data_IF_468878741346
#
_entry.id   IF_468878741346
#
_cell.length_a   1.000
_cell.length_b   1.000
_cell.length_c   1.000
_cell.angle_alpha   90.00
_cell.angle_beta   90.00
_cell.angle_gamma   90.00
#
_symmetry.space_group_name_H-M   'P 1'
#
loop_
_entity.id
_entity.type
_entity.pdbx_description
1 polymer ?
2 non-polymer ?
3 water ?
#
# COMPACT_ATOMS: atom_id res chain seq x y z
N UNK A 5 27.67 -14.42 -3.45
CA UNK A 5 26.65 -13.56 -4.02
C UNK A 5 26.06 -14.23 -5.26
N UNK A 6 26.47 -15.47 -5.48
CA UNK A 6 25.92 -16.25 -6.58
C UNK A 6 24.40 -16.30 -6.49
N UNK A 7 23.76 -16.27 -7.66
CA UNK A 7 22.31 -16.44 -7.79
C UNK A 7 21.53 -15.23 -7.28
N UNK A 8 22.05 -14.56 -6.26
CA UNK A 8 21.27 -13.55 -5.54
C UNK A 8 21.58 -12.15 -6.07
N UNK A 9 22.83 -11.91 -6.46
CA UNK A 9 23.31 -10.59 -6.85
C UNK A 9 23.53 -10.50 -8.35
N UNK A 10 23.17 -9.37 -8.92
CA UNK A 10 23.24 -9.20 -10.36
C UNK A 10 23.47 -7.73 -10.67
N UNK A 11 24.07 -7.48 -11.82
CA UNK A 11 24.32 -6.14 -12.30
C UNK A 11 23.13 -5.67 -13.14
N UNK A 12 22.84 -4.38 -13.08
CA UNK A 12 21.76 -3.79 -13.85
C UNK A 12 22.18 -2.40 -14.34
N UNK A 13 21.55 -1.99 -15.46
CA UNK A 13 21.70 -0.66 -16.03
C UNK A 13 20.32 -0.01 -15.99
N UNK A 14 20.16 1.04 -15.18
CA UNK A 14 18.85 1.59 -14.83
C UNK A 14 18.56 2.87 -15.58
N UNK A 15 17.30 3.04 -15.96
CA UNK A 15 16.80 4.25 -16.59
C UNK A 15 16.03 5.10 -15.60
N UNK A 16 16.09 6.43 -15.74
CA UNK A 16 15.27 7.29 -14.88
C UNK A 16 13.79 7.01 -15.11
N UNK A 17 13.04 6.97 -14.01
CA UNK A 17 11.61 6.91 -14.08
C UNK A 17 11.03 8.11 -13.36
N UNK A 18 9.94 8.70 -13.85
CA UNK A 18 9.40 9.88 -13.19
C UNK A 18 8.74 9.51 -11.88
N UNK A 19 8.90 10.39 -10.90
CA UNK A 19 8.43 10.14 -9.55
C UNK A 19 7.87 11.42 -8.97
N UNK A 20 7.13 11.29 -7.89
CA UNK A 20 6.90 12.39 -6.96
C UNK A 20 7.58 12.00 -5.67
N UNK A 21 8.37 12.91 -5.12
CA UNK A 21 9.16 12.53 -3.97
C UNK A 21 9.37 13.73 -3.08
N UNK A 22 9.89 13.46 -1.90
CA UNK A 22 10.28 14.48 -0.94
C UNK A 22 11.76 14.31 -0.67
N UNK A 23 12.49 15.41 -0.72
CA UNK A 23 13.92 15.38 -0.48
C UNK A 23 14.16 16.01 0.87
N UNK A 24 14.83 15.29 1.76
CA UNK A 24 15.06 15.83 3.09
C UNK A 24 16.26 15.15 3.72
N UNK A 25 16.68 15.70 4.83
CA UNK A 25 17.82 15.24 5.59
C UNK A 25 17.32 14.69 6.92
N UNK A 26 17.73 13.47 7.27
CA UNK A 26 17.21 12.82 8.47
C UNK A 26 18.23 11.80 8.96
N UNK A 27 17.87 11.10 10.05
CA UNK A 27 18.60 9.97 10.60
C UNK A 27 17.71 8.73 10.58
N UNK A 28 18.24 7.61 11.07
CA UNK A 28 17.47 6.38 11.06
C UNK A 28 16.39 6.38 12.15
N UNK A 29 16.64 7.05 13.27
CA UNK A 29 15.60 7.15 14.29
C UNK A 29 14.33 7.77 13.73
N UNK A 30 14.45 8.74 12.82
CA UNK A 30 13.32 9.49 12.32
C UNK A 30 12.77 8.97 11.01
N UNK A 31 13.39 7.97 10.42
CA UNK A 31 13.00 7.59 9.06
C UNK A 31 11.58 7.03 9.02
N UNK A 32 11.25 6.16 9.96
CA UNK A 32 9.95 5.51 9.97
C UNK A 32 8.76 6.44 9.90
N UNK A 33 8.63 7.37 10.85
CA UNK A 33 7.47 8.26 10.83
C UNK A 33 7.55 9.22 9.65
N UNK A 34 8.77 9.61 9.29
CA UNK A 34 8.97 10.43 8.10
C UNK A 34 8.43 9.77 6.85
N UNK A 35 8.74 8.50 6.63
CA UNK A 35 8.25 7.85 5.42
C UNK A 35 6.75 7.63 5.48
N UNK A 36 6.24 7.20 6.63
CA UNK A 36 4.80 7.04 6.80
C UNK A 36 4.08 8.35 6.46
N UNK A 37 4.52 9.45 7.08
CA UNK A 37 3.84 10.71 6.86
C UNK A 37 4.01 11.19 5.43
N UNK A 38 5.23 11.09 4.89
CA UNK A 38 5.48 11.59 3.55
C UNK A 38 4.82 10.75 2.47
N UNK A 39 4.96 9.43 2.55
CA UNK A 39 4.32 8.58 1.55
C UNK A 39 2.82 8.81 1.51
N UNK A 40 2.23 9.06 2.68
CA UNK A 40 0.78 9.26 2.77
C UNK A 40 0.37 10.58 2.13
N UNK A 41 1.16 11.63 2.36
CA UNK A 41 0.90 12.88 1.67
C UNK A 41 1.13 12.78 0.16
N UNK A 42 1.96 11.84 -0.30
CA UNK A 42 2.12 11.67 -1.74
C UNK A 42 0.89 11.00 -2.34
N UNK A 43 0.45 9.90 -1.73
CA UNK A 43 -0.76 9.20 -2.20
C UNK A 43 -2.00 10.06 -2.06
N UNK A 44 -2.06 10.92 -1.05
CA UNK A 44 -3.18 11.84 -0.92
C UNK A 44 -3.24 12.79 -2.11
N UNK A 45 -2.07 13.27 -2.56
CA UNK A 45 -2.02 14.13 -3.74
C UNK A 45 -2.41 13.37 -5.00
N UNK A 46 -1.86 12.16 -5.19
CA UNK A 46 -2.17 11.40 -6.40
C UNK A 46 -3.63 10.97 -6.42
N UNK A 47 -4.18 10.62 -5.25
CA UNK A 47 -5.61 10.33 -5.17
C UNK A 47 -6.44 11.52 -5.62
N UNK A 48 -6.13 12.69 -5.08
CA UNK A 48 -6.82 13.92 -5.45
C UNK A 48 -6.76 14.24 -6.92
N UNK A 49 -5.82 13.66 -7.65
CA UNK A 49 -5.68 13.92 -9.08
C UNK A 49 -6.15 12.74 -9.92
N UNK A 50 -6.66 11.70 -9.29
CA UNK A 50 -7.11 10.54 -10.04
C UNK A 50 -5.96 9.76 -10.63
N UNK A 51 -4.72 10.18 -10.35
CA UNK A 51 -3.53 9.51 -10.82
C UNK A 51 -3.11 8.46 -9.81
N UNK A 52 -2.72 7.32 -10.31
CA UNK A 52 -2.24 6.13 -9.63
C UNK A 52 -0.72 6.05 -9.69
N UNK A 53 -0.05 5.50 -8.69
CA UNK A 53 1.40 5.31 -8.81
C UNK A 53 1.69 4.22 -9.83
N UNK A 54 2.75 4.40 -10.58
CA UNK A 54 3.14 3.39 -11.55
C UNK A 54 4.02 2.32 -10.97
N UNK A 55 4.28 2.33 -9.67
CA UNK A 55 5.05 1.28 -9.08
C UNK A 55 5.24 1.51 -7.60
N UNK A 56 5.95 0.60 -6.95
CA UNK A 56 6.13 0.69 -5.51
C UNK A 56 7.07 1.81 -5.13
N UNK A 57 7.03 2.26 -3.89
CA UNK A 57 7.85 3.40 -3.50
C UNK A 57 9.32 3.04 -3.39
N UNK A 58 10.15 4.04 -3.11
CA UNK A 58 11.58 3.87 -3.11
C UNK A 58 12.18 4.94 -2.22
N UNK A 59 13.48 4.81 -2.00
CA UNK A 59 14.21 5.88 -1.36
C UNK A 59 15.62 5.86 -1.90
N UNK A 60 16.16 7.04 -2.18
CA UNK A 60 17.53 7.22 -2.60
C UNK A 60 18.27 7.82 -1.42
N UNK A 61 19.25 7.08 -0.88
CA UNK A 61 20.05 7.52 0.25
C UNK A 61 21.39 8.05 -0.26
N UNK A 62 21.82 9.17 0.30
CA UNK A 62 23.07 9.80 -0.12
C UNK A 62 23.40 10.88 0.90
N UNK A 63 24.54 11.55 0.71
CA UNK A 63 24.91 12.63 1.58
C UNK A 63 25.25 12.25 3.01
N UNK A 64 25.84 11.07 3.20
CA UNK A 64 26.13 10.56 4.53
C UNK A 64 27.07 11.48 5.28
N UNK A 65 26.66 11.87 6.48
CA UNK A 65 27.46 12.73 7.35
C UNK A 65 27.21 12.20 8.76
N UNK A 66 28.05 11.26 9.19
CA UNK A 66 27.97 10.63 10.51
C UNK A 66 26.64 9.88 10.58
N UNK A 67 25.76 10.18 11.53
CA UNK A 67 24.49 9.48 11.61
C UNK A 67 23.47 10.03 10.63
N UNK A 68 23.69 11.22 10.10
CA UNK A 68 22.73 11.87 9.24
C UNK A 68 22.98 11.53 7.78
N UNK A 69 21.97 11.77 6.96
CA UNK A 69 22.06 11.55 5.53
C UNK A 69 20.89 12.27 4.88
N UNK A 70 21.04 12.56 3.60
CA UNK A 70 19.93 13.02 2.80
C UNK A 70 19.20 11.81 2.23
N UNK A 71 17.98 12.06 1.76
CA UNK A 71 17.20 10.98 1.19
C UNK A 71 16.16 11.61 0.30
N UNK A 72 15.91 10.97 -0.84
CA UNK A 72 14.78 11.27 -1.69
C UNK A 72 13.90 10.05 -1.70
N UNK A 73 12.65 10.19 -1.27
CA UNK A 73 11.76 9.05 -1.20
C UNK A 73 10.41 9.41 -1.79
N UNK A 74 9.78 8.46 -2.47
CA UNK A 74 8.54 8.78 -3.15
C UNK A 74 7.97 7.62 -3.92
N UNK A 75 7.02 7.94 -4.80
CA UNK A 75 6.37 6.97 -5.67
C UNK A 75 6.67 7.28 -7.13
N UNK A 76 6.95 6.25 -7.93
CA UNK A 76 7.06 6.49 -9.37
C UNK A 76 5.69 6.68 -9.96
N UNK A 77 5.56 7.67 -10.83
CA UNK A 77 4.30 7.94 -11.47
C UNK A 77 4.53 8.00 -12.98
N UNK A 78 3.43 8.17 -13.70
CA UNK A 78 3.46 8.40 -15.13
C UNK A 78 3.94 9.82 -15.42
N UNK A 79 4.25 10.09 -16.68
CA UNK A 79 4.57 11.45 -17.06
C UNK A 79 3.41 12.39 -16.85
N UNK A 80 3.73 13.65 -16.58
CA UNK A 80 2.74 14.71 -16.57
C UNK A 80 2.06 14.98 -15.25
N UNK A 81 2.47 14.32 -14.17
CA UNK A 81 1.90 14.57 -12.86
C UNK A 81 2.72 15.66 -12.18
N UNK A 82 2.04 16.63 -11.57
CA UNK A 82 2.73 17.75 -10.93
C UNK A 82 2.60 17.67 -9.42
N UNK A 83 3.56 18.27 -8.73
CA UNK A 83 3.65 18.21 -7.29
C UNK A 83 3.00 19.41 -6.62
N UNK A 84 3.28 19.56 -5.32
CA UNK A 84 2.68 20.61 -4.52
C UNK A 84 3.49 20.79 -3.25
N UNK A 85 4.05 21.96 -3.05
CA UNK A 85 4.72 22.25 -1.80
C UNK A 85 6.01 21.45 -1.69
N UNK A 86 6.06 20.57 -0.69
CA UNK A 86 7.26 19.79 -0.44
C UNK A 86 7.39 18.61 -1.40
N UNK A 87 6.28 18.14 -1.95
CA UNK A 87 6.27 17.04 -2.92
C UNK A 87 6.67 17.59 -4.28
N UNK A 88 7.86 17.25 -4.72
CA UNK A 88 8.38 17.76 -5.98
C UNK A 88 8.47 16.62 -6.99
N UNK A 89 8.49 16.99 -8.26
CA UNK A 89 8.78 16.04 -9.33
C UNK A 89 10.25 15.66 -9.31
N UNK A 90 10.53 14.41 -9.67
CA UNK A 90 11.89 13.92 -9.62
C UNK A 90 12.06 12.69 -10.46
N UNK A 91 13.21 12.03 -10.29
CA UNK A 91 13.55 10.86 -11.09
C UNK A 91 14.23 9.83 -10.23
N UNK A 92 13.97 8.55 -10.53
CA UNK A 92 14.71 7.49 -9.88
C UNK A 92 16.17 7.53 -10.34
N UNK A 93 17.09 7.01 -9.53
CA UNK A 93 18.49 7.01 -9.95
C UNK A 93 18.67 6.15 -11.19
N UNK A 94 19.81 6.37 -11.84
CA UNK A 94 20.11 5.75 -13.11
C UNK A 94 21.61 5.53 -13.20
N UNK A 95 22.01 4.61 -14.07
CA UNK A 95 23.40 4.24 -14.23
C UNK A 95 23.59 2.76 -13.97
N UNK A 96 24.85 2.34 -13.93
CA UNK A 96 25.12 0.96 -13.60
C UNK A 96 24.86 0.75 -12.12
N UNK A 97 24.45 -0.47 -11.78
CA UNK A 97 24.01 -0.71 -10.42
C UNK A 97 24.14 -2.18 -10.08
N UNK A 98 24.42 -2.44 -8.81
CA UNK A 98 24.43 -3.80 -8.26
C UNK A 98 23.15 -4.01 -7.45
N UNK A 99 22.36 -5.01 -7.83
CA UNK A 99 21.01 -5.19 -7.32
C UNK A 99 20.90 -6.54 -6.63
N UNK A 100 20.34 -6.54 -5.42
CA UNK A 100 20.08 -7.76 -4.66
C UNK A 100 18.76 -7.58 -3.93
N UNK A 101 18.06 -8.70 -3.74
CA UNK A 101 16.76 -8.70 -3.05
C UNK A 101 16.94 -9.08 -1.59
N UNK A 102 16.60 -8.16 -0.70
CA UNK A 102 16.67 -8.39 0.72
C UNK A 102 15.31 -8.77 1.27
N UNK A 103 15.30 -9.69 2.21
CA UNK A 103 14.08 -10.12 2.86
C UNK A 103 14.33 -10.16 4.34
N UNK A 104 13.57 -9.37 5.08
CA UNK A 104 13.77 -9.25 6.50
C UNK A 104 13.51 -7.84 6.94
N UNK A 105 13.64 -7.59 8.23
CA UNK A 105 13.37 -6.26 8.77
C UNK A 105 14.40 -5.24 8.33
N UNK A 106 13.95 -3.98 8.24
CA UNK A 106 14.84 -2.89 7.84
C UNK A 106 15.98 -2.69 8.81
N UNK A 107 15.82 -3.04 10.08
CA UNK A 107 16.95 -2.83 10.98
C UNK A 107 17.99 -3.94 10.84
N UNK A 108 17.79 -4.86 9.90
CA UNK A 108 18.80 -5.87 9.58
C UNK A 108 19.16 -5.84 8.11
N UNK A 109 18.84 -4.76 7.40
CA UNK A 109 19.11 -4.67 5.97
C UNK A 109 20.58 -4.53 5.66
N UNK A 110 21.41 -4.29 6.67
CA UNK A 110 22.85 -4.25 6.45
C UNK A 110 23.36 -5.58 5.94
N UNK A 111 22.69 -6.68 6.33
CA UNK A 111 23.05 -8.00 5.84
C UNK A 111 23.34 -7.96 4.34
N UNK A 112 22.45 -7.32 3.57
CA UNK A 112 22.59 -7.34 2.12
C UNK A 112 23.51 -6.22 1.61
N UNK A 113 23.70 -5.16 2.39
CA UNK A 113 24.66 -4.14 1.99
C UNK A 113 26.09 -4.67 2.06
N UNK A 114 26.43 -5.36 3.14
CA UNK A 114 27.72 -6.05 3.20
C UNK A 114 27.94 -6.92 1.98
N UNK A 115 26.99 -7.82 1.70
CA UNK A 115 27.15 -8.77 0.61
C UNK A 115 27.27 -8.05 -0.73
N UNK A 116 26.43 -7.04 -0.96
CA UNK A 116 26.51 -6.28 -2.20
C UNK A 116 27.80 -5.50 -2.31
N UNK A 117 28.46 -5.19 -1.19
CA UNK A 117 29.71 -4.46 -1.28
C UNK A 117 30.90 -5.39 -1.50
N UNK A 118 30.91 -6.57 -0.88
CA UNK A 118 31.97 -7.51 -1.18
C UNK A 118 31.91 -7.96 -2.63
N UNK A 119 30.71 -8.25 -3.14
CA UNK A 119 30.57 -8.65 -4.53
C UNK A 119 30.95 -7.52 -5.48
N UNK A 120 30.99 -6.29 -5.00
CA UNK A 120 31.45 -5.19 -5.83
C UNK A 120 32.97 -5.12 -5.82
N UNK A 121 33.59 -5.27 -4.65
CA UNK A 121 35.04 -5.28 -4.58
C UNK A 121 35.61 -6.49 -5.31
N UNK A 122 35.04 -7.66 -5.04
CA UNK A 122 35.52 -8.91 -5.64
C UNK A 122 35.18 -9.03 -7.12
N UNK A 123 34.59 -8.00 -7.75
CA UNK A 123 34.37 -7.99 -9.19
C UNK A 123 34.93 -6.74 -9.87
N UNK A 124 35.69 -5.92 -9.16
CA UNK A 124 36.36 -4.79 -9.78
C UNK A 124 35.45 -3.69 -10.28
N UNK A 125 34.45 -3.31 -9.50
CA UNK A 125 33.63 -2.13 -9.74
C UNK A 125 33.77 -1.17 -8.57
N UNK A 126 33.13 -0.01 -8.67
CA UNK A 126 33.24 0.99 -7.63
C UNK A 126 31.88 1.66 -7.40
N UNK A 127 31.69 2.14 -6.18
CA UNK A 127 30.42 2.73 -5.78
C UNK A 127 30.40 4.22 -6.08
N UNK A 128 29.24 4.71 -6.50
CA UNK A 128 29.08 6.16 -6.61
C UNK A 128 28.67 6.79 -5.28
N UNK A 129 28.60 6.00 -4.22
CA UNK A 129 28.26 6.48 -2.90
C UNK A 129 26.83 6.18 -2.49
N UNK A 130 25.91 6.37 -3.42
CA UNK A 130 24.49 6.43 -3.09
C UNK A 130 23.83 5.08 -3.25
N UNK A 131 22.87 4.82 -2.37
CA UNK A 131 22.08 3.59 -2.32
C UNK A 131 20.66 3.89 -2.74
N UNK A 132 19.91 2.84 -3.02
CA UNK A 132 18.59 2.99 -3.63
C UNK A 132 17.76 1.77 -3.22
N UNK A 133 16.85 1.95 -2.28
CA UNK A 133 16.02 0.84 -1.88
C UNK A 133 14.67 0.97 -2.56
N UNK A 134 14.09 -0.16 -2.92
CA UNK A 134 12.75 -0.21 -3.47
C UNK A 134 11.91 -1.10 -2.59
N UNK A 135 10.84 -0.56 -2.05
CA UNK A 135 10.07 -1.22 -1.01
C UNK A 135 8.93 -1.97 -1.67
N UNK A 136 9.18 -3.23 -2.02
CA UNK A 136 8.19 -3.99 -2.78
C UNK A 136 7.00 -4.40 -1.93
N UNK A 137 7.16 -4.44 -0.61
CA UNK A 137 6.12 -4.85 0.32
C UNK A 137 5.86 -3.75 1.32
N UNK A 138 4.61 -3.43 1.56
CA UNK A 138 4.28 -2.47 2.60
C UNK A 138 4.60 -3.07 3.95
N UNK A 139 5.45 -2.45 4.75
CA UNK A 139 5.81 -3.04 6.04
C UNK A 139 4.67 -3.08 7.02
N UNK A 140 3.66 -2.22 6.85
CA UNK A 140 2.47 -2.31 7.68
C UNK A 140 1.73 -3.61 7.44
N UNK A 141 1.76 -4.11 6.22
CA UNK A 141 0.93 -5.24 5.83
C UNK A 141 1.67 -6.56 5.80
N UNK A 142 2.94 -6.59 6.16
CA UNK A 142 3.80 -7.72 5.82
C UNK A 142 4.65 -8.17 7.00
N UNK A 143 4.64 -9.47 7.27
CA UNK A 143 5.44 -9.98 8.37
C UNK A 143 6.89 -9.56 8.20
N UNK A 144 7.58 -9.18 9.25
CA UNK A 144 8.95 -8.69 9.06
C UNK A 144 9.85 -9.71 8.42
N UNK A 145 9.60 -11.00 8.60
CA UNK A 145 10.44 -11.99 7.95
C UNK A 145 9.97 -12.34 6.54
N UNK A 146 9.04 -11.55 6.00
CA UNK A 146 8.62 -11.66 4.60
C UNK A 146 8.77 -10.34 3.88
N UNK A 147 9.35 -9.35 4.52
CA UNK A 147 9.41 -8.01 3.98
C UNK A 147 10.42 -7.96 2.84
N UNK A 148 9.93 -7.77 1.61
CA UNK A 148 10.78 -7.71 0.43
C UNK A 148 11.20 -6.28 0.14
N UNK A 149 12.51 -6.04 0.18
CA UNK A 149 13.08 -4.79 -0.29
C UNK A 149 14.17 -5.11 -1.31
N UNK A 150 14.17 -4.41 -2.41
CA UNK A 150 15.24 -4.53 -3.39
C UNK A 150 16.30 -3.49 -3.05
N UNK A 151 17.52 -3.95 -2.83
CA UNK A 151 18.63 -3.06 -2.51
C UNK A 151 19.48 -2.88 -3.75
N UNK A 152 19.76 -1.63 -4.10
CA UNK A 152 20.44 -1.27 -5.34
C UNK A 152 21.52 -0.25 -5.02
N UNK A 153 22.77 -0.62 -5.26
CA UNK A 153 23.90 0.28 -5.08
C UNK A 153 24.31 0.86 -6.44
N UNK A 154 24.25 2.19 -6.56
CA UNK A 154 24.66 2.85 -7.79
C UNK A 154 26.17 2.75 -7.96
N UNK A 155 26.59 2.23 -9.12
CA UNK A 155 28.00 2.14 -9.43
C UNK A 155 28.45 3.36 -10.22
N UNK A 156 29.76 3.54 -10.24
CA UNK A 156 30.40 4.64 -10.96
C UNK A 156 31.13 4.05 -12.16
N UNK A 157 30.74 4.46 -13.36
CA UNK A 157 31.40 4.00 -14.59
C UNK A 157 32.28 5.08 -15.20
N UNK B 1 -22.82 -22.58 -15.90
CA UNK B 1 -23.12 -21.21 -16.30
C UNK B 1 -21.97 -20.57 -17.05
N UNK B 2 -22.30 -19.80 -18.08
CA UNK B 2 -21.29 -19.27 -18.98
C UNK B 2 -20.94 -17.82 -18.66
N UNK B 3 -21.92 -16.92 -18.68
CA UNK B 3 -21.70 -15.47 -18.54
C UNK B 3 -21.97 -14.97 -17.14
N UNK B 4 -21.50 -15.66 -16.10
CA UNK B 4 -21.80 -15.19 -14.75
C UNK B 4 -21.09 -13.87 -14.47
N UNK B 5 -19.80 -13.79 -14.77
CA UNK B 5 -19.02 -12.63 -14.38
C UNK B 5 -18.79 -11.62 -15.50
N UNK B 6 -19.42 -11.80 -16.64
CA UNK B 6 -19.21 -10.89 -17.76
C UNK B 6 -20.06 -9.64 -17.60
N UNK B 7 -19.46 -8.50 -17.92
CA UNK B 7 -19.99 -7.16 -17.68
C UNK B 7 -19.94 -6.77 -16.20
N UNK B 8 -20.09 -7.73 -15.30
CA UNK B 8 -20.30 -7.43 -13.89
C UNK B 8 -19.05 -7.52 -13.04
N UNK B 9 -18.00 -8.20 -13.51
CA UNK B 9 -16.74 -8.33 -12.79
C UNK B 9 -15.62 -7.80 -13.66
N UNK B 10 -14.66 -7.13 -13.04
CA UNK B 10 -13.58 -6.58 -13.82
C UNK B 10 -12.31 -6.58 -12.98
N UNK B 11 -11.20 -6.79 -13.67
CA UNK B 11 -9.90 -6.77 -13.03
C UNK B 11 -9.45 -5.34 -12.82
N UNK B 12 -8.78 -5.11 -11.70
CA UNK B 12 -8.34 -3.77 -11.31
C UNK B 12 -6.99 -3.87 -10.64
N UNK B 13 -6.21 -2.83 -10.79
CA UNK B 13 -5.04 -2.60 -9.97
C UNK B 13 -5.39 -1.46 -9.03
N UNK B 14 -5.36 -1.72 -7.73
CA UNK B 14 -5.91 -0.76 -6.78
C UNK B 14 -4.80 0.11 -6.22
N UNK B 15 -4.93 1.39 -6.44
CA UNK B 15 -4.05 2.35 -5.81
C UNK B 15 -4.45 2.55 -4.36
N UNK B 16 -3.51 2.48 -3.42
CA UNK B 16 -3.84 2.80 -2.03
C UNK B 16 -4.30 4.23 -1.90
N UNK B 17 -5.05 4.50 -0.84
CA UNK B 17 -5.59 5.82 -0.60
C UNK B 17 -5.56 6.06 0.90
N UNK B 18 -5.25 7.29 1.33
CA UNK B 18 -5.18 7.58 2.76
C UNK B 18 -6.56 7.46 3.40
N UNK B 19 -6.58 6.97 4.64
CA UNK B 19 -7.81 6.68 5.33
C UNK B 19 -7.58 6.75 6.83
N UNK B 20 -8.67 6.94 7.58
CA UNK B 20 -8.70 6.70 9.01
C UNK B 20 -9.39 5.38 9.26
N UNK B 21 -8.91 4.60 10.22
CA UNK B 21 -9.51 3.28 10.37
C UNK B 21 -9.31 2.76 11.78
N UNK B 22 -9.91 1.60 12.02
CA UNK B 22 -9.89 0.93 13.30
C UNK B 22 -9.55 -0.53 13.06
N UNK B 23 -8.61 -1.06 13.84
CA UNK B 23 -8.18 -2.44 13.71
C UNK B 23 -8.67 -3.24 14.90
N UNK B 24 -9.29 -4.37 14.61
CA UNK B 24 -9.73 -5.27 15.65
C UNK B 24 -9.92 -6.65 15.04
N UNK B 25 -9.99 -7.66 15.91
CA UNK B 25 -10.25 -9.03 15.52
C UNK B 25 -11.64 -9.41 16.02
N UNK B 26 -12.45 -10.06 15.19
CA UNK B 26 -13.83 -10.28 15.57
C UNK B 26 -14.42 -11.46 14.79
N UNK B 27 -15.71 -11.70 15.01
CA UNK B 27 -16.49 -12.65 14.24
C UNK B 27 -17.77 -11.96 13.76
N UNK B 28 -18.47 -12.62 12.84
CA UNK B 28 -19.57 -11.99 12.14
C UNK B 28 -20.68 -11.55 13.09
N UNK B 29 -20.85 -12.24 14.21
CA UNK B 29 -21.84 -11.84 15.20
C UNK B 29 -21.68 -10.38 15.59
N UNK B 30 -20.54 -10.02 16.17
CA UNK B 30 -20.33 -8.70 16.76
C UNK B 30 -19.98 -7.63 15.75
N UNK B 31 -20.03 -7.93 14.46
CA UNK B 31 -19.54 -7.00 13.46
C UNK B 31 -20.45 -5.78 13.33
N UNK B 32 -21.76 -5.99 13.34
CA UNK B 32 -22.70 -4.88 13.21
C UNK B 32 -22.48 -3.81 14.26
N UNK B 33 -22.41 -4.20 15.53
CA UNK B 33 -22.26 -3.20 16.59
C UNK B 33 -20.88 -2.57 16.56
N UNK B 34 -19.86 -3.36 16.24
CA UNK B 34 -18.50 -2.84 16.11
C UNK B 34 -18.44 -1.74 15.06
N UNK B 35 -19.02 -2.00 13.88
CA UNK B 35 -18.93 -1.03 12.80
C UNK B 35 -19.72 0.23 13.12
N UNK B 36 -20.98 0.08 13.53
CA UNK B 36 -21.80 1.25 13.83
C UNK B 36 -21.14 2.12 14.90
N UNK B 37 -20.57 1.49 15.93
CA UNK B 37 -19.88 2.23 16.96
C UNK B 37 -18.63 2.91 16.42
N UNK B 38 -17.79 2.15 15.71
CA UNK B 38 -16.54 2.71 15.22
C UNK B 38 -16.76 3.75 14.13
N UNK B 39 -17.63 3.47 13.16
CA UNK B 39 -17.83 4.40 12.06
C UNK B 39 -18.32 5.74 12.56
N UNK B 40 -19.07 5.75 13.65
CA UNK B 40 -19.56 7.00 14.20
C UNK B 40 -18.44 7.80 14.83
N UNK B 41 -17.55 7.13 15.57
CA UNK B 41 -16.41 7.81 16.17
C UNK B 41 -15.50 8.43 15.10
N UNK B 42 -15.18 7.69 14.03
CA UNK B 42 -14.40 8.29 12.94
C UNK B 42 -15.12 9.53 12.41
N UNK B 43 -16.43 9.43 12.18
CA UNK B 43 -17.20 10.55 11.66
C UNK B 43 -17.24 11.72 12.64
N UNK B 44 -17.30 11.45 13.94
CA UNK B 44 -17.20 12.56 14.88
C UNK B 44 -15.80 13.16 14.88
N UNK B 45 -14.77 12.32 14.75
CA UNK B 45 -13.40 12.81 14.73
C UNK B 45 -13.14 13.69 13.51
N UNK B 46 -13.41 13.16 12.31
CA UNK B 46 -13.28 13.96 11.10
C UNK B 46 -14.02 15.27 11.24
N UNK B 47 -15.27 15.21 11.68
CA UNK B 47 -16.05 16.43 11.89
C UNK B 47 -15.44 17.31 12.97
N UNK B 48 -14.79 16.71 13.97
CA UNK B 48 -14.10 17.49 14.98
C UNK B 48 -12.86 18.18 14.46
N UNK B 49 -12.34 17.72 13.32
CA UNK B 49 -11.19 18.34 12.67
C UNK B 49 -11.59 19.17 11.46
N UNK B 50 -12.88 19.36 11.23
CA UNK B 50 -13.34 20.10 10.06
C UNK B 50 -13.23 19.36 8.74
N UNK B 51 -13.08 18.04 8.77
CA UNK B 51 -12.82 17.24 7.58
C UNK B 51 -14.00 16.33 7.29
N UNK B 52 -14.36 16.21 6.00
CA UNK B 52 -15.35 15.33 5.38
C UNK B 52 -14.68 14.11 4.78
N UNK B 53 -15.18 12.90 4.99
CA UNK B 53 -14.59 11.74 4.32
C UNK B 53 -14.66 11.92 2.83
N UNK B 54 -13.69 11.35 2.13
CA UNK B 54 -13.66 11.47 0.69
C UNK B 54 -14.45 10.39 0.00
N UNK B 55 -15.04 9.48 0.74
CA UNK B 55 -15.86 8.46 0.14
C UNK B 55 -16.65 7.66 1.15
N UNK B 56 -17.34 6.64 0.68
CA UNK B 56 -18.07 5.76 1.58
C UNK B 56 -17.13 4.91 2.40
N UNK B 57 -17.63 4.28 3.46
CA UNK B 57 -16.78 3.48 4.33
C UNK B 57 -16.53 2.11 3.73
N UNK B 58 -15.58 1.40 4.33
CA UNK B 58 -15.11 0.14 3.81
C UNK B 58 -14.65 -0.71 4.97
N UNK B 59 -14.43 -1.98 4.68
CA UNK B 59 -13.83 -2.89 5.64
C UNK B 59 -12.87 -3.80 4.89
N UNK B 60 -11.71 -4.03 5.47
CA UNK B 60 -10.72 -4.94 4.92
C UNK B 60 -10.66 -6.17 5.82
N UNK B 61 -10.95 -7.33 5.25
CA UNK B 61 -10.98 -8.59 5.98
C UNK B 61 -9.77 -9.43 5.62
N UNK B 62 -9.13 -9.97 6.65
CA UNK B 62 -7.88 -10.69 6.49
C UNK B 62 -7.58 -11.37 7.82
N UNK B 63 -6.48 -12.11 7.85
CA UNK B 63 -6.13 -12.86 9.05
C UNK B 63 -7.17 -13.89 9.39
N UNK B 64 -7.69 -14.58 8.39
CA UNK B 64 -8.80 -15.51 8.58
C UNK B 64 -8.36 -16.70 9.43
N UNK B 65 -9.25 -17.11 10.33
CA UNK B 65 -9.03 -18.25 11.21
C UNK B 65 -10.41 -18.84 11.47
N UNK B 66 -10.77 -19.84 10.69
CA UNK B 66 -12.14 -20.34 10.69
C UNK B 66 -13.10 -19.20 10.47
N UNK B 67 -13.93 -18.93 11.48
CA UNK B 67 -14.90 -17.85 11.47
C UNK B 67 -14.46 -16.69 12.35
N UNK B 68 -13.17 -16.57 12.62
CA UNK B 68 -12.59 -15.43 13.31
C UNK B 68 -11.59 -14.76 12.38
N UNK B 69 -11.55 -13.44 12.38
CA UNK B 69 -10.72 -12.75 11.41
C UNK B 69 -10.32 -11.40 11.95
N UNK B 70 -9.30 -10.83 11.34
CA UNK B 70 -8.97 -9.44 11.57
C UNK B 70 -9.76 -8.58 10.61
N UNK B 71 -9.93 -7.31 10.97
CA UNK B 71 -10.68 -6.38 10.14
C UNK B 71 -10.22 -4.97 10.46
N UNK B 72 -10.00 -4.18 9.42
CA UNK B 72 -9.82 -2.74 9.53
C UNK B 72 -10.98 -2.08 8.82
N UNK B 73 -11.62 -1.12 9.48
CA UNK B 73 -12.78 -0.47 8.88
C UNK B 73 -12.66 1.02 9.14
N UNK B 74 -13.13 1.80 8.18
CA UNK B 74 -12.94 3.23 8.26
C UNK B 74 -13.41 3.92 7.01
N UNK B 75 -13.08 5.20 6.91
CA UNK B 75 -13.39 6.03 5.78
C UNK B 75 -12.11 6.50 5.08
N UNK B 76 -12.11 6.60 3.77
CA UNK B 76 -11.04 7.34 3.11
C UNK B 76 -11.16 8.81 3.47
N UNK B 77 -10.02 9.45 3.68
CA UNK B 77 -10.04 10.84 4.11
C UNK B 77 -9.32 11.71 3.09
N UNK B 78 -9.07 12.96 3.46
CA UNK B 78 -8.32 13.90 2.66
C UNK B 78 -7.05 14.29 3.42
N UNK B 79 -6.40 15.35 2.96
CA UNK B 79 -5.08 15.68 3.48
C UNK B 79 -5.14 16.28 4.87
N UNK B 80 -4.19 15.87 5.70
CA UNK B 80 -3.99 16.50 6.99
C UNK B 80 -5.04 16.11 8.00
N UNK B 81 -5.11 14.83 8.33
CA UNK B 81 -6.08 14.32 9.28
C UNK B 81 -5.37 13.33 10.18
N UNK B 82 -5.35 13.60 11.48
CA UNK B 82 -4.75 12.69 12.44
C UNK B 82 -5.83 11.89 13.16
N UNK B 83 -5.43 10.69 13.60
CA UNK B 83 -6.27 9.88 14.44
C UNK B 83 -5.93 10.04 15.90
N UNK B 84 -6.75 9.41 16.75
CA UNK B 84 -6.45 9.41 18.17
C UNK B 84 -7.09 8.19 18.79
N UNK B 85 -6.52 7.76 19.90
CA UNK B 85 -6.99 6.55 20.54
C UNK B 85 -6.89 5.41 19.55
N UNK B 86 -7.96 4.62 19.47
CA UNK B 86 -7.98 3.46 18.60
C UNK B 86 -8.19 3.80 17.13
N UNK B 87 -8.50 5.04 16.81
CA UNK B 87 -8.60 5.49 15.43
C UNK B 87 -7.22 5.89 14.96
N UNK B 88 -6.71 5.19 13.94
CA UNK B 88 -5.37 5.41 13.43
C UNK B 88 -5.43 5.67 11.93
N UNK B 89 -4.38 6.32 11.44
CA UNK B 89 -4.21 6.50 10.00
C UNK B 89 -3.70 5.22 9.37
N UNK B 90 -4.17 4.94 8.15
CA UNK B 90 -3.82 3.73 7.42
C UNK B 90 -4.16 3.92 5.95
N UNK B 91 -3.84 2.93 5.15
CA UNK B 91 -4.07 3.00 3.71
C UNK B 91 -5.04 1.91 3.27
N UNK B 92 -5.79 2.21 2.22
CA UNK B 92 -6.71 1.25 1.64
C UNK B 92 -5.92 0.13 0.95
N UNK B 93 -6.53 -1.04 0.76
CA UNK B 93 -5.83 -2.14 0.08
C UNK B 93 -5.40 -1.78 -1.32
N UNK B 94 -4.26 -2.34 -1.72
CA UNK B 94 -3.62 -2.04 -2.99
C UNK B 94 -3.18 -3.33 -3.65
N UNK B 95 -3.10 -3.30 -4.97
CA UNK B 95 -2.64 -4.42 -5.73
C UNK B 95 -3.70 -4.93 -6.68
N UNK B 96 -3.44 -6.09 -7.24
CA UNK B 96 -4.37 -6.67 -8.19
C UNK B 96 -5.62 -7.16 -7.46
N UNK B 97 -6.77 -7.04 -8.12
CA UNK B 97 -8.05 -7.22 -7.47
C UNK B 97 -9.13 -7.60 -8.48
N UNK B 98 -10.00 -8.52 -8.09
CA UNK B 98 -11.21 -8.85 -8.82
C UNK B 98 -12.41 -8.24 -8.11
N UNK B 99 -13.12 -7.35 -8.78
CA UNK B 99 -14.18 -6.55 -8.17
C UNK B 99 -15.53 -6.80 -8.82
N UNK B 100 -16.58 -6.80 -8.01
CA UNK B 100 -17.93 -6.84 -8.53
C UNK B 100 -18.86 -6.11 -7.58
N UNK B 101 -20.02 -5.73 -8.10
CA UNK B 101 -21.03 -5.05 -7.31
C UNK B 101 -22.01 -6.08 -6.76
N UNK B 102 -22.22 -6.03 -5.46
CA UNK B 102 -23.18 -6.87 -4.79
C UNK B 102 -24.33 -6.01 -4.31
N UNK B 103 -25.55 -6.48 -4.54
CA UNK B 103 -26.73 -5.82 -4.00
C UNK B 103 -27.54 -6.86 -3.25
N UNK B 104 -27.71 -6.64 -1.95
CA UNK B 104 -28.40 -7.59 -1.12
C UNK B 104 -27.89 -7.55 0.31
N UNK B 105 -28.48 -8.34 1.20
CA UNK B 105 -28.06 -8.32 2.59
C UNK B 105 -26.66 -8.89 2.76
N UNK B 106 -26.00 -8.47 3.83
CA UNK B 106 -24.64 -8.92 4.07
C UNK B 106 -24.60 -10.42 4.35
N UNK B 107 -25.68 -10.98 4.90
CA UNK B 107 -25.66 -12.39 5.30
C UNK B 107 -25.75 -13.34 4.11
N UNK B 108 -25.80 -12.82 2.89
CA UNK B 108 -25.79 -13.66 1.69
C UNK B 108 -24.69 -13.26 0.71
N UNK B 109 -23.78 -12.38 1.12
CA UNK B 109 -22.71 -11.91 0.24
C UNK B 109 -21.78 -13.03 -0.18
N UNK B 110 -21.74 -14.15 0.56
CA UNK B 110 -20.82 -15.22 0.22
C UNK B 110 -21.07 -15.75 -1.18
N UNK B 111 -22.25 -15.51 -1.75
CA UNK B 111 -22.56 -16.01 -3.08
C UNK B 111 -21.80 -15.24 -4.15
N UNK B 112 -21.67 -13.92 -3.98
CA UNK B 112 -20.81 -13.16 -4.88
C UNK B 112 -19.37 -13.59 -4.74
N UNK B 113 -18.92 -13.79 -3.51
CA UNK B 113 -17.56 -14.28 -3.28
C UNK B 113 -17.32 -15.56 -4.07
N UNK B 114 -18.28 -16.49 -4.04
CA UNK B 114 -18.17 -17.68 -4.88
C UNK B 114 -18.06 -17.31 -6.35
N UNK B 115 -18.83 -16.34 -6.79
CA UNK B 115 -18.79 -15.93 -8.19
C UNK B 115 -17.40 -15.42 -8.56
N UNK B 116 -16.86 -14.49 -7.77
CA UNK B 116 -15.52 -13.98 -8.08
C UNK B 116 -14.46 -15.06 -7.90
N UNK B 117 -14.67 -16.02 -7.01
CA UNK B 117 -13.64 -17.01 -6.78
C UNK B 117 -13.49 -17.95 -7.96
N UNK B 118 -14.60 -18.47 -8.49
CA UNK B 118 -14.52 -19.27 -9.71
C UNK B 118 -13.92 -18.47 -10.85
N UNK B 119 -14.34 -17.22 -11.00
CA UNK B 119 -13.82 -16.36 -12.05
C UNK B 119 -12.36 -16.06 -11.86
N UNK B 120 -11.83 -16.30 -10.67
CA UNK B 120 -10.40 -16.10 -10.46
C UNK B 120 -9.62 -17.33 -10.90
N UNK B 121 -9.94 -18.50 -10.33
CA UNK B 121 -9.30 -19.74 -10.77
C UNK B 121 -9.38 -19.90 -12.28
N UNK B 122 -10.58 -19.73 -12.85
CA UNK B 122 -10.76 -19.98 -14.28
C UNK B 122 -9.87 -19.10 -15.13
N UNK B 123 -9.55 -17.89 -14.65
CA UNK B 123 -8.68 -16.96 -15.36
C UNK B 123 -7.23 -17.05 -14.93
N UNK B 124 -6.88 -18.02 -14.07
CA UNK B 124 -5.49 -18.30 -13.75
C UNK B 124 -4.87 -17.46 -12.66
N UNK B 125 -5.67 -16.86 -11.77
CA UNK B 125 -5.14 -16.03 -10.69
C UNK B 125 -5.17 -16.79 -9.37
N UNK B 126 -4.53 -16.21 -8.36
CA UNK B 126 -4.50 -16.78 -7.02
C UNK B 126 -4.91 -15.74 -6.00
N UNK B 127 -5.58 -16.21 -4.94
CA UNK B 127 -6.09 -15.30 -3.93
C UNK B 127 -5.03 -15.01 -2.89
N UNK B 128 -4.91 -13.74 -2.51
CA UNK B 128 -4.05 -13.38 -1.40
C UNK B 128 -4.69 -13.66 -0.06
N UNK B 129 -5.96 -14.09 -0.04
CA UNK B 129 -6.67 -14.40 1.19
C UNK B 129 -7.32 -13.22 1.87
N UNK B 130 -7.19 -12.03 1.30
CA UNK B 130 -7.71 -10.81 1.89
C UNK B 130 -8.87 -10.29 1.05
N UNK B 131 -9.89 -9.78 1.73
CA UNK B 131 -11.10 -9.27 1.09
C UNK B 131 -11.25 -7.80 1.42
N UNK B 132 -12.13 -7.16 0.67
CA UNK B 132 -12.23 -5.71 0.75
C UNK B 132 -13.64 -5.33 0.29
N UNK B 133 -14.40 -4.69 1.16
CA UNK B 133 -15.78 -4.38 0.85
C UNK B 133 -15.98 -2.89 1.01
N UNK B 134 -16.72 -2.30 0.09
CA UNK B 134 -17.04 -0.88 0.11
C UNK B 134 -18.54 -0.75 0.22
N UNK B 135 -19.00 -0.06 1.26
CA UNK B 135 -20.41 -0.04 1.63
C UNK B 135 -21.04 1.18 1.01
N UNK B 136 -21.73 0.99 -0.10
CA UNK B 136 -22.18 2.11 -0.89
C UNK B 136 -23.51 2.68 -0.41
N UNK B 137 -24.19 1.98 0.48
CA UNK B 137 -25.47 2.40 1.04
C UNK B 137 -25.50 2.05 2.52
N UNK B 138 -26.00 2.98 3.34
CA UNK B 138 -26.08 2.75 4.77
C UNK B 138 -27.13 1.69 5.06
N UNK B 139 -26.79 0.61 5.76
CA UNK B 139 -27.72 -0.52 5.90
C UNK B 139 -28.85 -0.28 6.88
N UNK B 140 -28.71 0.66 7.81
CA UNK B 140 -29.83 1.02 8.67
C UNK B 140 -30.97 1.64 7.90
N UNK B 141 -30.67 2.39 6.85
CA UNK B 141 -31.67 3.16 6.15
C UNK B 141 -32.05 2.59 4.80
N UNK B 142 -31.49 1.45 4.40
CA UNK B 142 -31.64 0.97 3.03
C UNK B 142 -32.27 -0.42 3.02
N UNK B 143 -33.29 -0.58 2.20
CA UNK B 143 -33.86 -1.90 2.01
C UNK B 143 -32.75 -2.87 1.60
N UNK B 144 -32.71 -4.07 2.17
CA UNK B 144 -31.65 -5.00 1.80
C UNK B 144 -31.56 -5.24 0.30
N UNK B 145 -32.68 -5.30 -0.40
CA UNK B 145 -32.57 -5.54 -1.83
C UNK B 145 -32.15 -4.30 -2.63
N UNK B 146 -31.68 -3.28 -1.91
CA UNK B 146 -31.10 -2.08 -2.48
C UNK B 146 -29.75 -1.78 -1.87
N UNK B 147 -29.23 -2.68 -1.06
CA UNK B 147 -28.04 -2.43 -0.26
C UNK B 147 -26.81 -2.81 -1.10
N UNK B 148 -26.05 -1.81 -1.53
CA UNK B 148 -24.90 -1.99 -2.40
C UNK B 148 -23.61 -2.11 -1.61
N UNK B 149 -22.89 -3.20 -1.85
CA UNK B 149 -21.52 -3.40 -1.40
C UNK B 149 -20.68 -3.72 -2.61
N UNK B 150 -19.51 -3.09 -2.71
CA UNK B 150 -18.53 -3.43 -3.73
C UNK B 150 -17.60 -4.50 -3.17
N UNK B 151 -17.68 -5.70 -3.71
CA UNK B 151 -16.87 -6.82 -3.23
C UNK B 151 -15.60 -6.91 -4.06
N UNK B 152 -14.46 -6.96 -3.37
CA UNK B 152 -13.15 -6.91 -3.99
C UNK B 152 -12.30 -8.02 -3.38
N UNK B 153 -11.82 -8.94 -4.21
CA UNK B 153 -10.95 -10.01 -3.76
C UNK B 153 -9.52 -9.65 -4.12
N UNK B 154 -8.64 -9.63 -3.12
CA UNK B 154 -7.25 -9.29 -3.35
C UNK B 154 -6.50 -10.48 -3.92
N UNK B 155 -5.68 -10.22 -4.94
CA UNK B 155 -4.99 -11.27 -5.67
C UNK B 155 -3.48 -11.13 -5.52
N UNK B 156 -2.79 -12.25 -5.60
CA UNK B 156 -1.35 -12.31 -5.34
C UNK B 156 -0.50 -11.63 -6.41
#
# INVERSE_FOLDING_TARGET
MDFECQFVCELKELAPQPALLIRTRTTMSELGNLFVAGYTDILQLLAGQGVSPSGPPFARYYGFDMETFDVEFGFPVEGGVEGSGRIVTGLTPSGKAASSLYIGPYDEIEAVYDALMKWVKDNGYELSGEAYEIYLDAPAETAPDQLRTRVVLMLHES
MDFECQFVCELKELAPQPALLIRTRTTMSELGNLFVAGYTDILQLLAGQGVSPSGPPFARYYGFDMETFDVEFGFPVEGGVEGSGRIVTGLTPSGKAASSLYIGPYDEIEAVYDALMKWVKDNGYELSGEAYEIYLDAPAETAPDQLRTRVVLMLHES
#
